data_IF_213838287570
#
_entry.id   IF_213838287570
#
_cell.length_a   1.000
_cell.length_b   1.000
_cell.length_c   1.000
_cell.angle_alpha   90.00
_cell.angle_beta   90.00
_cell.angle_gamma   90.00
#
_symmetry.space_group_name_H-M   'P 1'
#
loop_
_entity.id
_entity.type
_entity.pdbx_description
1 polymer ?
#
# COMPACT_ATOMS: atom_id res chain seq x y z
N UNK A 1 -22.72 -8.29 2.13
CA UNK A 1 -21.88 -8.01 3.55
C UNK A 1 -20.66 -6.90 2.85
N UNK A 2 -21.41 -5.90 3.18
CA UNK A 2 -20.43 -4.63 2.92
C UNK A 2 -19.12 -4.27 4.19
N UNK A 3 -18.29 -5.41 4.09
CA UNK A 3 -17.12 -5.27 5.08
C UNK A 3 -15.96 -4.59 3.83
N UNK A 4 -15.21 -3.88 4.38
CA UNK A 4 -14.10 -3.63 2.93
C UNK A 4 -13.12 -4.59 3.50
N UNK A 5 -11.86 -4.96 2.57
CA UNK A 5 -10.75 -6.01 2.67
C UNK A 5 -10.19 -5.86 4.28
N UNK A 6 -9.95 -7.37 4.94
CA UNK A 6 -8.97 -7.36 6.18
C UNK A 6 -8.00 -7.04 6.10
N UNK A 7 -8.09 -6.77 7.38
CA UNK A 7 -7.04 -5.83 7.43
C UNK A 7 -6.07 -6.30 8.54
N UNK A 8 -4.72 -6.62 8.15
CA UNK A 8 -3.63 -7.35 9.42
C UNK A 8 -2.09 -6.92 9.40
N UNK A 9 -1.70 -6.54 11.02
CA UNK A 9 0.01 -6.18 10.85
C UNK A 9 0.00 -4.93 10.85
N UNK A 10 -1.17 -4.09 10.68
CA UNK A 10 -0.67 -2.62 10.80
C UNK A 10 -0.49 -1.57 12.04
N UNK A 11 0.20 -0.79 12.45
CA UNK A 11 0.82 -0.33 13.61
C UNK A 11 -0.90 0.73 13.91
N UNK A 12 -1.39 0.66 14.90
CA UNK A 12 -2.14 1.84 15.29
C UNK A 12 -1.47 2.98 14.73
N UNK A 13 -2.46 3.86 14.13
CA UNK A 13 -2.16 5.51 13.81
C UNK A 13 -1.63 6.58 14.89
N UNK A 14 -2.33 6.66 16.35
CA UNK A 14 -1.43 7.25 17.20
C UNK A 14 -0.39 6.20 17.80
N UNK A 15 0.46 5.29 17.24
CA UNK A 15 1.88 4.67 17.17
C UNK A 15 2.65 4.85 16.29
N UNK A 16 2.27 5.84 15.13
CA UNK A 16 2.74 6.43 13.85
C UNK A 16 2.65 7.81 13.82
N UNK A 17 3.08 8.91 14.39
CA UNK A 17 3.47 10.45 14.43
C UNK A 17 3.56 10.46 12.92
N UNK A 18 4.77 9.85 12.28
CA UNK A 18 5.71 9.98 11.55
C UNK A 18 4.96 9.70 10.16
N UNK A 19 4.10 8.56 10.05
CA UNK A 19 2.74 8.80 8.95
C UNK A 19 1.60 9.86 9.07
N UNK A 20 1.21 10.74 9.89
CA UNK A 20 0.33 11.95 10.33
C UNK A 20 -0.06 12.85 8.61
N UNK A 21 1.43 12.64 8.22
CA UNK A 21 1.24 13.64 6.58
C UNK A 21 0.22 12.62 5.38
N UNK A 22 0.53 11.33 5.71
CA UNK A 22 -0.89 10.42 4.99
C UNK A 22 -2.50 10.44 5.63
N UNK A 23 -2.35 11.08 6.56
CA UNK A 23 -3.77 11.66 7.04
C UNK A 23 -4.03 11.05 8.52
N UNK A 24 -5.16 11.04 9.04
CA UNK A 24 -5.59 10.58 10.41
C UNK A 24 -5.88 9.06 10.59
N UNK A 25 -6.17 8.76 9.50
CA UNK A 25 -6.36 6.73 9.25
C UNK A 25 -5.42 6.58 7.71
N UNK A 26 -4.26 6.84 8.22
CA UNK A 26 -3.05 6.26 6.89
C UNK A 26 -3.18 4.57 6.73
N UNK A 27 -4.48 3.66 7.18
CA UNK A 27 -4.37 2.17 6.58
C UNK A 27 -5.67 2.42 5.50
N UNK A 28 -6.54 3.66 6.03
CA UNK A 28 -8.03 3.62 5.10
C UNK A 28 -7.24 4.34 3.72
N UNK A 29 -6.28 5.09 3.82
CA UNK A 29 -5.81 5.99 2.45
C UNK A 29 -4.77 4.83 1.97
N UNK A 30 -4.15 4.28 2.51
CA UNK A 30 -2.99 3.10 1.51
C UNK A 30 -4.48 2.07 0.74
N UNK A 31 -5.03 1.30 1.66
CA UNK A 31 -5.86 0.74 1.24
C UNK A 31 -6.80 1.41 -0.31
N UNK A 32 -7.49 2.44 0.16
CA UNK A 32 -7.96 3.01 -1.20
C UNK A 32 -7.50 3.18 -2.27
N UNK A 33 -6.08 4.06 -1.84
CA UNK A 33 -5.06 3.62 -3.17
C UNK A 33 -4.77 2.87 -3.85
N UNK A 34 -4.49 1.71 -3.15
CA UNK A 34 -3.81 0.21 -3.48
C UNK A 34 -5.25 -0.55 -4.40
N UNK A 35 -6.27 -0.41 -3.76
CA UNK A 35 -7.37 -0.73 -4.50
C UNK A 35 -7.89 -0.01 -5.80
N UNK A 36 -7.54 1.23 -5.91
CA UNK A 36 -7.95 2.14 -6.89
C UNK A 36 -6.57 1.74 -7.97
N UNK A 37 -5.46 1.00 -8.09
CA UNK A 37 -4.24 0.88 -8.44
C UNK A 37 -4.38 -0.29 -9.07
N UNK A 38 -4.68 -1.21 -7.82
CA UNK A 38 -5.62 -2.78 -8.73
C UNK A 38 -6.27 -2.67 -9.89
N UNK A 39 -7.06 -1.95 -9.48
CA UNK A 39 -8.89 -2.04 -10.24
C UNK A 39 -8.25 -1.15 -11.54
N UNK A 40 -7.62 -0.19 -11.92
CA UNK A 40 -7.03 0.25 -13.06
C UNK A 40 -6.45 -0.69 -14.27
N UNK A 41 -5.53 -1.74 -13.52
CA UNK A 41 -4.64 -2.94 -14.11
C UNK A 41 -5.47 -3.94 -14.62
N UNK A 42 -6.69 -4.49 -13.59
CA UNK A 42 -7.18 -5.49 -13.74
C UNK A 42 -9.02 -4.78 -12.90
N UNK A 43 -9.98 -4.68 -13.85
CA UNK A 43 -11.46 -4.42 -13.26
C UNK A 43 -11.84 -5.12 -12.41
N UNK A 44 -11.71 -6.38 -13.04
CA UNK A 44 -12.42 -8.08 -12.18
C UNK A 44 -11.49 -8.33 -10.68
N UNK A 45 -10.90 -7.26 -10.67
CA UNK A 45 -9.96 -7.42 -9.53
C UNK A 45 -10.58 -7.08 -8.25
N UNK A 46 -10.95 -8.07 -7.32
CA UNK A 46 -11.67 -7.79 -5.71
C UNK A 46 -10.18 -8.26 -4.77
N UNK A 47 -10.34 -7.12 -4.16
CA UNK A 47 -9.28 -7.12 -2.45
C UNK A 47 -9.99 -7.62 -1.43
N UNK A 48 -9.24 -8.95 -1.14
CA UNK A 48 -10.19 -9.76 0.09
C UNK A 48 -9.21 -8.82 1.37
N UNK A 49 -8.11 -8.82 1.36
CA UNK A 49 -7.47 -8.29 2.60
C UNK A 49 -6.20 -7.92 2.37
N UNK A 50 -5.43 -7.05 2.91
CA UNK A 50 -4.15 -6.46 2.96
C UNK A 50 -3.57 -6.55 4.22
N UNK A 51 -2.16 -7.31 4.54
CA UNK A 51 -1.88 -7.77 5.47
C UNK A 51 -0.30 -7.00 5.18
N UNK A 52 0.10 -5.92 6.22
CA UNK A 52 1.61 -5.74 6.77
C UNK A 52 2.32 -5.98 7.24
N UNK A 53 3.46 -6.60 6.65
CA UNK A 53 4.27 -7.65 6.49
C UNK A 53 5.29 -7.43 8.02
N UNK A 54 5.73 -6.03 7.70
CA UNK A 54 6.92 -5.07 8.65
C UNK A 54 5.84 -3.99 9.05
N UNK A 55 6.84 -3.32 10.24
CA UNK A 55 6.33 -1.91 10.54
C UNK A 55 6.61 -0.81 9.08
N UNK A 56 5.72 -0.10 8.85
CA UNK A 56 6.19 0.71 7.45
C UNK A 56 7.55 1.69 8.06
N UNK A 57 8.67 1.48 6.71
CA UNK A 57 9.81 1.90 7.15
C UNK A 57 9.96 3.86 6.24
N UNK A 58 9.74 4.46 7.39
CA UNK A 58 9.74 6.29 6.88
C UNK A 58 10.83 6.92 6.22
N UNK A 59 11.94 6.36 5.83
CA UNK A 59 12.92 6.86 5.21
C UNK A 59 13.21 6.12 4.10
N UNK A 60 12.58 5.08 3.53
CA UNK A 60 12.78 4.36 1.89
C UNK A 60 14.39 4.45 1.84
N UNK A 61 14.93 3.98 0.60
CA UNK A 61 16.12 4.28 -0.08
C UNK A 61 16.35 5.73 0.14
N UNK A 62 17.56 6.18 0.40
CA UNK A 62 18.07 7.44 0.30
C UNK A 62 18.36 8.09 -0.97
N UNK A 63 17.62 9.39 -0.89
CA UNK A 63 18.30 9.53 -2.61
C UNK A 63 19.63 10.66 -2.25
N UNK A 64 20.61 9.95 -3.23
CA UNK A 64 22.05 10.43 -2.78
C UNK A 64 22.37 12.06 -3.06
N UNK A 65 21.56 13.17 -2.99
CA UNK A 65 22.06 14.19 -3.56
C UNK A 65 20.83 14.73 -2.18
N UNK A 66 21.84 15.02 -1.35
CA UNK A 66 21.07 15.90 0.25
C UNK A 66 20.36 16.96 0.21
N UNK A 67 19.28 17.07 -0.30
CA UNK A 67 17.99 18.24 -0.62
C UNK A 67 17.07 18.04 0.89
N UNK A 68 16.26 18.37 0.61
CA UNK A 68 15.00 18.71 1.77
C UNK A 68 13.81 17.14 2.01
N UNK A 69 13.91 16.56 2.96
CA UNK A 69 13.78 15.12 2.80
C UNK A 69 12.02 15.51 3.01
N UNK A 70 11.28 15.26 1.61
CA UNK A 70 10.19 14.85 1.45
C UNK A 70 9.92 13.74 2.18
N UNK A 71 8.65 13.84 3.12
CA UNK A 71 8.53 12.61 4.05
C UNK A 71 8.38 11.17 2.91
N UNK A 72 8.97 10.42 3.32
CA UNK A 72 8.34 8.72 2.13
C UNK A 72 8.54 8.01 3.51
N UNK A 73 7.64 6.95 2.60
CA UNK A 73 7.16 5.99 3.84
C UNK A 73 7.17 4.56 2.83
N UNK A 74 7.99 3.58 2.86
CA UNK A 74 7.60 1.94 1.92
C UNK A 74 6.82 0.81 3.20
N UNK A 75 5.98 0.68 2.73
CA UNK A 75 4.85 -0.69 3.13
C UNK A 75 5.29 -2.31 2.63
N UNK A 76 5.90 -2.84 3.32
CA UNK A 76 5.84 -4.31 3.25
C UNK A 76 4.67 -4.92 2.89
N UNK A 77 3.98 -5.41 2.35
CA UNK A 77 2.99 -6.17 1.51
C UNK A 77 2.06 -7.13 1.74
N UNK A 78 1.70 -7.78 1.89
CA UNK A 78 1.14 -9.11 1.04
C UNK A 78 -0.63 -8.28 0.72
N UNK A 79 -1.21 -9.01 -0.27
CA UNK A 79 -2.29 -8.38 -0.90
C UNK A 79 -3.27 -9.57 -1.59
N UNK A 80 -4.31 -9.93 -0.98
CA UNK A 80 -5.17 -10.99 -1.15
C UNK A 80 -6.17 -10.78 -2.25
N UNK A 81 -5.85 -11.03 -2.96
CA UNK A 81 -7.32 -10.49 -3.91
C UNK A 81 -7.70 -11.98 -5.17
N UNK A 82 -8.88 -11.54 -5.56
CA UNK A 82 -9.69 -12.35 -6.42
C UNK A 82 -9.91 -11.68 -7.55
N UNK A 83 -9.39 -12.74 -9.16
CA UNK A 83 -9.28 -11.95 -10.00
C UNK A 83 -11.10 -11.81 -10.57
N UNK A 84 -11.45 -11.70 -12.00
CA UNK A 84 -13.07 -11.41 -12.60
C UNK A 84 -13.67 -12.98 -12.58
N UNK A 85 -12.28 -13.68 -12.75
CA UNK A 85 -12.82 -15.50 -12.85
C UNK A 85 -13.13 -15.89 -11.36
N UNK A 86 -13.13 -15.38 -9.99
CA UNK A 86 -13.28 -16.04 -8.99
C UNK A 86 -11.96 -16.71 -8.61
N UNK A 87 -10.91 -16.34 -9.20
CA UNK A 87 -9.22 -17.30 -8.86
C UNK A 87 -9.05 -16.41 -7.61
N UNK A 88 -8.51 -16.96 -6.69
CA UNK A 88 -7.73 -16.43 -5.43
C UNK A 88 -6.36 -16.10 -5.99
N UNK A 89 -5.35 -15.21 -5.55
CA UNK A 89 -4.24 -14.70 -5.78
C UNK A 89 -3.09 -13.72 -4.82
N UNK A 90 -2.30 -14.00 -4.38
CA UNK A 90 -1.32 -13.26 -3.61
C UNK A 90 -0.33 -12.80 -3.98
N UNK A 91 -0.90 -11.77 -3.75
CA UNK A 91 0.58 -10.45 -4.21
C UNK A 91 1.15 -9.56 -2.68
N UNK A 92 2.50 -10.22 -2.98
CA UNK A 92 3.74 -9.32 -2.11
C UNK A 92 4.33 -8.47 -2.67
N UNK A 93 4.65 -7.56 -2.05
CA UNK A 93 5.10 -6.34 -2.67
C UNK A 93 5.57 -4.86 -1.91
N UNK A 94 5.86 -4.04 -2.35
CA UNK A 94 5.99 -2.53 -1.55
C UNK A 94 5.52 -2.19 -2.23
N UNK A 95 4.42 -0.90 -1.37
CA UNK A 95 3.64 0.19 -1.53
C UNK A 95 4.45 1.57 -1.16
N UNK A 96 4.54 2.73 -1.98
CA UNK A 96 5.83 3.42 -1.43
C UNK A 96 5.07 4.95 -1.90
N UNK A 97 5.14 5.90 -0.60
CA UNK A 97 4.43 7.28 -1.22
C UNK A 97 5.91 8.23 -0.97
N UNK A 98 5.76 9.02 -1.70
CA UNK A 98 6.69 9.86 -1.67
C UNK A 98 5.64 11.27 -2.06
N UNK A 99 5.90 11.70 -0.35
CA UNK A 99 5.21 13.18 -0.06
C UNK A 99 5.93 14.37 -0.73
N UNK A 100 6.30 14.59 -1.76
CA UNK A 100 6.49 15.77 -2.61
C UNK A 100 4.28 16.60 -2.40
N UNK A 101 4.26 16.75 -1.14
CA UNK A 101 2.84 17.06 -1.01
C UNK A 101 1.78 16.54 -1.15
N UNK A 102 1.37 15.53 -0.71
CA UNK A 102 -0.12 15.16 -0.79
C UNK A 102 -0.84 15.85 -1.13
N UNK A 103 -1.35 16.08 -2.07
CA UNK A 103 -2.40 17.21 -2.20
C UNK A 103 -1.87 18.34 -3.85
N UNK A 104 -1.01 18.64 -4.36
CA UNK A 104 -0.04 18.76 -5.63
C UNK A 104 -0.30 17.70 -7.03
N UNK A 105 0.47 18.06 -7.89
CA UNK A 105 0.37 17.45 -9.16
C UNK A 105 1.81 16.74 -8.76
N UNK A 106 2.33 16.48 -8.01
CA UNK A 106 3.98 15.83 -7.64
C UNK A 106 3.77 15.12 -6.71
N UNK A 107 2.75 14.34 -6.06
CA UNK A 107 2.72 13.79 -5.13
C UNK A 107 2.52 12.21 -6.22
N UNK A 108 3.52 11.26 -5.99
CA UNK A 108 3.92 9.95 -6.18
C UNK A 108 3.49 8.93 -6.00
N UNK A 109 3.06 7.72 -5.92
CA UNK A 109 2.92 6.38 -5.57
C UNK A 109 3.57 5.86 -6.61
N UNK A 110 4.74 4.92 -5.85
CA UNK A 110 5.72 4.05 -6.59
C UNK A 110 4.94 3.01 -5.83
N UNK A 111 4.98 1.94 -6.61
CA UNK A 111 4.13 0.28 -5.74
C UNK A 111 5.76 -0.75 -7.04
N UNK A 112 6.20 -1.84 -6.85
CA UNK A 112 6.27 -2.96 -7.10
C UNK A 112 5.69 -4.02 -6.73
N UNK A 113 5.08 -4.83 -7.20
CA UNK A 113 4.57 -6.23 -7.02
C UNK A 113 5.48 -6.80 -7.51
N UNK A 114 5.99 -8.17 -6.44
CA UNK A 114 6.43 -9.50 -7.37
C UNK A 114 5.47 -10.21 -6.92
N UNK A 115 4.59 -10.90 -8.01
CA UNK A 115 3.42 -11.78 -8.00
C UNK A 115 4.76 -13.15 -7.51
N UNK A 116 4.01 -13.72 -6.09
CA UNK A 116 5.05 -14.55 -5.48
C UNK A 116 4.25 -16.09 -5.73
N UNK A 117 3.15 -16.15 -5.86
CA UNK A 117 1.99 -17.37 -5.96
C UNK A 117 0.76 -17.59 -6.50
N UNK A 118 0.73 -18.39 -7.05
CA UNK A 118 -0.68 -18.47 -7.56
C UNK A 118 -0.55 -19.53 -6.37
N UNK A 119 -1.98 -19.41 -5.33
CA UNK A 119 -2.50 -20.38 -4.43
C UNK A 119 -3.66 -21.32 -4.92
N UNK A 120 -3.41 -22.14 -5.80
CA UNK A 120 -4.77 -22.83 -6.67
C UNK A 120 -4.37 -23.72 -7.42
N UNK A 121 -3.41 -24.72 -7.50
CA UNK A 121 -3.12 -26.04 -7.62
C UNK A 121 -3.23 -27.28 -6.87
#
# INVERSE_FOLDING_TARGET
MTGGPELYGFPPAARRPDLRWLGSDYVSVLVHDLTRGLLRQDPGTHVMGVRCEAAPDPNGPADRVGATRSPNVTFALQVFVQDGAGRPWMLRGRWSYVGRELGTRTACIDHYWRLLTSEGG
#
